data_IF_355072098106
#
_entry.id   IF_355072098106
#
_cell.length_a   1.000
_cell.length_b   1.000
_cell.length_c   1.000
_cell.angle_alpha   90.00
_cell.angle_beta   90.00
_cell.angle_gamma   90.00
#
_symmetry.space_group_name_H-M   'P 1'
#
loop_
_entity.id
_entity.type
_entity.pdbx_description
1 polymer ?
#
# COMPACT_ATOMS: atom_id res chain seq x y z
N UNK A 1 -23.00 14.55 7.02
CA UNK A 1 -22.43 13.04 6.79
C UNK A 1 -22.58 12.44 5.86
N UNK A 2 -20.70 13.10 4.93
CA UNK A 2 -20.89 12.30 3.63
C UNK A 2 -20.73 10.70 3.88
N UNK A 3 -21.75 9.62 3.14
CA UNK A 3 -22.00 8.82 2.99
C UNK A 3 -20.65 8.26 1.78
N UNK A 4 -20.56 6.94 2.49
CA UNK A 4 -19.22 6.30 1.49
C UNK A 4 -19.91 6.08 0.51
N UNK A 5 -19.02 6.89 -0.41
CA UNK A 5 -19.09 6.60 -1.86
C UNK A 5 -18.67 5.28 -2.61
N UNK A 6 -18.47 3.84 -1.53
CA UNK A 6 -17.84 3.06 -2.14
C UNK A 6 -18.43 1.76 -1.43
N UNK A 7 -19.10 0.58 -2.52
CA UNK A 7 -19.58 -0.58 -2.32
C UNK A 7 -18.76 -1.09 -1.07
N UNK A 8 -19.27 -1.54 -0.42
CA UNK A 8 -18.66 -2.81 1.21
C UNK A 8 -17.84 -3.85 0.52
N UNK A 9 -17.96 -4.26 -0.73
CA UNK A 9 -17.56 -5.23 -1.32
C UNK A 9 -16.32 -5.81 -2.24
N UNK A 10 -15.64 -3.73 -2.50
CA UNK A 10 -14.29 -4.08 -2.87
C UNK A 10 -13.26 -4.25 -1.84
N UNK A 11 -12.93 -5.22 -2.77
CA UNK A 11 -10.94 -5.62 -2.56
C UNK A 11 -9.88 -4.75 -2.69
N UNK A 12 -9.23 -4.53 -1.80
CA UNK A 12 -7.79 -3.78 -1.51
C UNK A 12 -7.35 -3.61 -3.04
N UNK A 13 -7.13 -4.33 -3.88
CA UNK A 13 -6.36 -4.40 -4.91
C UNK A 13 -6.85 -3.53 -6.31
N UNK A 14 -8.52 -3.71 -5.26
CA UNK A 14 -9.04 -2.91 -6.82
C UNK A 14 -9.40 -1.28 -5.71
N UNK A 15 -9.08 -0.98 -4.96
CA UNK A 15 -9.63 0.39 -3.91
C UNK A 15 -8.24 0.86 -4.16
N UNK A 16 -6.77 0.20 -4.51
CA UNK A 16 -5.70 0.70 -4.42
C UNK A 16 -5.67 1.53 -6.27
N UNK A 17 -6.16 0.29 -7.38
CA UNK A 17 -6.09 0.43 -8.44
C UNK A 17 -6.80 2.13 -8.73
N UNK A 18 -8.21 2.25 -8.16
CA UNK A 18 -9.16 3.04 -8.46
C UNK A 18 -8.62 4.50 -7.79
N UNK A 19 -7.54 4.09 -6.65
CA UNK A 19 -6.85 5.61 -6.22
C UNK A 19 -5.49 5.88 -6.52
N UNK A 20 -4.94 5.38 -6.60
CA UNK A 20 -3.70 5.52 -6.96
C UNK A 20 -3.24 5.21 -8.51
N UNK A 21 -3.93 4.56 -8.84
CA UNK A 21 -4.04 4.45 -10.56
C UNK A 21 -2.98 3.04 -10.98
N UNK A 22 -2.73 2.45 -9.72
CA UNK A 22 -1.62 1.53 -9.86
C UNK A 22 -2.11 0.09 -9.57
N UNK A 23 -1.49 -0.48 -10.72
CA UNK A 23 -1.81 -2.13 -11.07
C UNK A 23 -1.11 -2.87 -10.21
N UNK A 24 -1.27 -3.27 -8.41
CA UNK A 24 -0.73 -4.14 -7.97
C UNK A 24 -0.24 -5.24 -9.08
N UNK A 25 -0.89 -6.59 -9.83
CA UNK A 25 -0.90 -7.26 -10.08
C UNK A 25 0.39 -7.26 -11.02
N UNK A 26 1.08 -6.25 -11.34
CA UNK A 26 2.61 -5.69 -12.24
C UNK A 26 3.64 -6.15 -11.10
N UNK A 27 3.20 -6.30 -10.08
CA UNK A 27 4.50 -6.92 -8.81
C UNK A 27 4.99 -8.41 -9.48
N UNK A 28 6.27 -8.18 -9.65
CA UNK A 28 7.15 -9.08 -9.70
C UNK A 28 7.90 -9.95 -8.62
N UNK A 29 7.37 -9.61 -7.42
CA UNK A 29 7.79 -10.66 -6.35
C UNK A 29 9.30 -10.55 -5.98
N UNK A 30 9.91 -9.44 -6.31
CA UNK A 30 11.92 -9.55 -6.16
C UNK A 30 12.51 -8.97 -5.77
N UNK A 31 11.26 -8.30 -4.21
CA UNK A 31 12.11 -7.63 -3.09
C UNK A 31 12.97 -6.65 -3.53
N UNK A 32 13.09 -6.37 -4.83
CA UNK A 32 14.09 -5.00 -4.70
C UNK A 32 13.47 -4.05 -3.59
N UNK A 33 12.17 -3.91 -3.82
CA UNK A 33 12.16 -2.66 -3.32
C UNK A 33 12.20 -2.09 -1.77
N UNK A 34 12.78 -3.56 -1.02
CA UNK A 34 13.09 -3.23 0.24
C UNK A 34 14.58 -3.11 0.49
N UNK A 35 15.52 -3.10 -0.82
CA UNK A 35 16.89 -2.85 -0.16
C UNK A 35 17.33 -2.04 0.23
N UNK A 36 16.65 -0.97 0.12
CA UNK A 36 17.27 1.05 0.54
C UNK A 36 16.51 1.04 1.77
N UNK A 37 15.59 0.12 1.89
CA UNK A 37 14.98 0.73 3.18
C UNK A 37 15.19 -0.18 4.71
N UNK A 38 15.57 0.86 5.45
CA UNK A 38 15.70 0.30 7.02
C UNK A 38 15.04 -0.51 7.57
N UNK A 39 15.34 -2.18 7.84
CA UNK A 39 14.13 -3.19 8.33
C UNK A 39 13.53 -2.90 9.50
N UNK A 40 14.66 -2.18 10.61
CA UNK A 40 13.67 -1.92 11.66
C UNK A 40 12.58 -0.55 11.62
N UNK A 41 12.65 0.28 10.55
CA UNK A 41 11.41 0.74 10.04
C UNK A 41 10.45 0.37 9.28
N UNK A 42 10.22 -1.03 9.05
CA UNK A 42 9.36 -1.75 8.16
C UNK A 42 9.11 -3.26 9.38
N UNK A 43 7.62 -3.29 9.92
CA UNK A 43 7.03 -4.46 9.97
C UNK A 43 6.81 -5.74 9.16
N UNK A 44 6.52 -4.43 8.05
CA UNK A 44 6.40 -5.81 7.03
C UNK A 44 7.21 -5.18 5.59
N UNK A 45 7.98 -6.13 4.95
CA UNK A 45 8.72 -5.44 4.02
C UNK A 45 7.76 -4.76 2.88
N UNK A 46 7.52 -3.74 2.03
CA UNK A 46 7.17 -2.93 0.96
C UNK A 46 6.42 -4.52 -0.05
N UNK A 47 7.40 -5.47 -0.60
CA UNK A 47 7.26 -6.17 -1.32
C UNK A 47 6.53 -7.51 -0.78
N UNK A 48 5.82 -7.77 0.68
CA UNK A 48 5.01 -8.57 1.57
C UNK A 48 3.99 -7.77 1.22
N UNK A 49 3.78 -6.83 1.98
CA UNK A 49 2.90 -5.49 1.89
C UNK A 49 2.30 -5.85 -0.12
N UNK A 50 2.75 -5.41 -0.87
CA UNK A 50 1.81 -5.72 -1.91
C UNK A 50 1.27 -7.54 -2.15
N UNK A 51 1.72 -8.20 -1.29
CA UNK A 51 1.11 -9.46 -1.39
C UNK A 51 0.08 -9.43 -0.72
N UNK A 52 0.11 -8.88 0.34
CA UNK A 52 -1.34 -8.85 1.02
C UNK A 52 -2.51 -8.09 0.70
N UNK A 53 -2.33 -6.99 -0.10
CA UNK A 53 -3.25 -6.08 -0.95
C UNK A 53 -3.47 -7.17 -1.93
N UNK A 54 -2.93 -8.16 -2.93
CA UNK A 54 -2.88 -8.83 -3.56
C UNK A 54 -3.78 -9.93 -3.19
N UNK A 55 -3.81 -9.99 -1.48
CA UNK A 55 -4.70 -11.45 -0.68
C UNK A 55 -5.80 -10.95 -0.32
N UNK A 56 -6.07 -9.43 -0.54
CA UNK A 56 -6.82 -9.15 -0.16
C UNK A 56 -7.05 -8.60 2.18
N UNK A 57 -5.83 -9.02 1.90
CA UNK A 57 -5.41 -9.00 3.70
C UNK A 57 -5.06 -7.52 4.00
N UNK A 58 -6.45 -7.31 5.36
CA UNK A 58 -6.29 -6.27 6.15
C UNK A 58 -5.32 -5.95 6.89
N UNK A 59 -4.61 -6.73 7.09
CA UNK A 59 -3.01 -6.23 7.73
C UNK A 59 -2.33 -5.09 7.26
N UNK A 60 -2.83 -4.96 5.93
CA UNK A 60 -2.05 -4.37 4.76
C UNK A 60 -2.52 -2.94 4.99
N UNK A 61 -3.66 -2.21 5.88
CA UNK A 61 -4.02 -1.17 6.26
C UNK A 61 -3.59 -0.62 7.59
N UNK A 62 -2.81 -1.91 8.49
CA UNK A 62 -3.04 -1.74 9.91
C UNK A 62 -1.43 -1.64 10.42
N UNK A 63 -0.38 -2.20 9.34
CA UNK A 63 1.36 -2.61 9.52
C UNK A 63 1.53 -1.34 10.02
N UNK A 64 2.94 -0.77 10.76
CA UNK A 64 3.67 0.41 10.98
C UNK A 64 4.24 0.73 9.59
N UNK A 65 4.36 -0.61 8.71
CA UNK A 65 5.33 0.02 7.56
C UNK A 65 4.61 1.27 6.57
N UNK A 66 2.96 1.05 6.76
CA UNK A 66 1.93 1.60 5.93
C UNK A 66 2.23 3.45 6.71
N UNK A 67 2.30 3.57 7.86
CA UNK A 67 2.15 4.71 8.88
C UNK A 67 3.48 5.29 8.89
N UNK A 68 5.07 4.74 8.62
CA UNK A 68 6.14 5.07 8.94
C UNK A 68 6.44 6.01 7.75
N UNK A 69 6.50 7.24 8.02
CA UNK A 69 7.19 8.34 7.09
C UNK A 69 8.39 8.05 6.08
N UNK A 70 9.47 7.64 7.09
CA UNK A 70 10.62 7.12 6.65
C UNK A 70 10.38 5.90 5.15
N UNK A 71 9.08 5.46 5.52
CA UNK A 71 9.19 3.76 4.49
C UNK A 71 8.43 4.51 3.31
N UNK A 72 7.56 5.80 3.26
CA UNK A 72 6.62 6.62 2.67
C UNK A 72 7.55 7.07 1.70
N UNK A 73 8.66 7.66 1.95
CA UNK A 73 9.37 8.71 1.58
C UNK A 73 10.47 7.81 0.77
N UNK A 74 11.21 7.29 1.48
CA UNK A 74 11.75 5.62 0.36
C UNK A 74 11.63 5.43 -0.22
N UNK A 75 10.23 4.68 -0.52
CA UNK A 75 8.96 4.14 -1.30
C UNK A 75 9.28 4.66 -2.76
N UNK A 76 9.52 6.61 -2.83
CA UNK A 76 9.89 6.68 -4.20
C UNK A 76 10.93 6.14 -4.82
N UNK A 77 10.38 5.47 -5.85
CA UNK A 77 11.06 4.75 -6.78
C UNK A 77 11.91 3.59 -6.93
N UNK A 78 11.50 3.13 -5.57
CA UNK A 78 11.93 1.57 -5.06
C UNK A 78 12.01 0.35 -6.09
N UNK A 79 10.18 0.78 -6.49
CA UNK A 79 10.23 -0.50 -7.62
C UNK A 79 10.74 -0.25 -8.66
N UNK A 80 11.43 -1.13 -8.87
CA UNK A 80 12.91 -1.01 -10.75
C UNK A 80 11.80 -1.26 -11.57
N UNK A 81 10.74 -1.86 -11.41
CA UNK A 81 9.52 -2.31 -12.40
C UNK A 81 8.23 -1.62 -12.82
N UNK A 82 8.28 -0.32 -12.10
CA UNK A 82 7.45 0.61 -12.27
C UNK A 82 6.42 0.76 -11.83
N UNK A 83 5.98 -0.05 -10.49
CA UNK A 83 5.12 0.47 -9.50
C UNK A 83 5.21 1.61 -8.99
N UNK A 84 4.43 2.60 -8.89
CA UNK A 84 4.75 3.54 -7.85
C UNK A 84 4.13 3.22 -6.45
N UNK A 85 5.29 2.43 -5.52
CA UNK A 85 5.10 1.98 -4.09
C UNK A 85 4.12 3.24 -3.61
N UNK A 86 4.86 4.68 -3.34
CA UNK A 86 4.51 5.80 -2.69
C UNK A 86 3.09 6.09 -3.23
N UNK A 87 2.58 6.03 -4.27
CA UNK A 87 1.44 5.97 -3.80
C UNK A 87 0.42 5.02 -3.88
N UNK A 88 0.83 3.83 -3.76
CA UNK A 88 -0.42 2.67 -3.08
C UNK A 88 0.13 3.08 -1.75
N UNK A 89 1.33 3.28 -1.36
CA UNK A 89 1.11 3.35 0.38
C UNK A 89 0.29 4.50 0.96
N UNK A 90 0.27 5.55 0.30
CA UNK A 90 -0.86 6.77 0.30
C UNK A 90 -2.00 6.45 0.00
N UNK A 91 -2.63 5.70 -1.12
CA UNK A 91 -4.10 4.94 -0.82
C UNK A 91 -4.37 4.11 0.03
N UNK A 92 -3.71 2.91 0.90
CA UNK A 92 -3.87 2.32 1.65
C UNK A 92 -3.87 3.64 3.38
N UNK A 93 -3.48 4.77 3.47
CA UNK A 93 -3.44 5.69 4.41
C UNK A 93 -5.03 5.54 4.66
N UNK A 94 -5.08 6.90 2.71
CA UNK A 94 -6.47 7.24 2.60
C UNK A 94 -7.41 6.61 2.81
N UNK A 95 -7.17 5.31 2.64
CA UNK A 95 -8.41 4.29 3.02
C UNK A 95 -9.19 3.63 4.31
N UNK A 96 -7.73 3.67 4.92
CA UNK A 96 -7.93 3.40 6.20
C UNK A 96 -8.48 4.85 6.83
N UNK A 97 -8.02 5.82 6.76
CA UNK A 97 -8.33 6.97 7.52
C UNK A 97 -10.00 7.13 7.10
N UNK A 98 -10.52 6.84 5.42
CA UNK A 98 -12.08 6.59 5.53
C UNK A 98 -12.70 5.79 6.35
N UNK A 99 -12.24 4.82 6.48
CA UNK A 99 -12.88 3.26 7.22
C UNK A 99 -13.48 3.97 8.81
N UNK A 100 -11.79 4.33 9.13
CA UNK A 100 -12.47 5.68 10.47
C UNK A 100 -13.25 6.39 10.58
N UNK A 101 -13.60 7.27 9.70
CA UNK A 101 -14.26 7.97 9.53
C UNK A 101 -13.67 9.53 9.49
N UNK A 102 -12.14 9.88 9.36
CA UNK A 102 -11.48 10.79 9.10
C UNK A 102 -12.19 11.88 7.68
#
# INVERSE_FOLDING_TARGET
MKRSRFPHDMTLRGMVKRVSGQDVHLCHACNDCDMDIPAKEMDIPLSSLVQLILLNDEEALHCRTVWSDSVLEASRHACKRGLDLHAVITALREEKLRRDGY
#
